data_IF_542661200334
#
_entry.id   IF_542661200334
#
_cell.length_a   1.000
_cell.length_b   1.000
_cell.length_c   1.000
_cell.angle_alpha   90.00
_cell.angle_beta   90.00
_cell.angle_gamma   90.00
#
_symmetry.space_group_name_H-M   'P 1'
#
loop_
_entity.id
_entity.type
_entity.pdbx_description
1 polymer ?
#
# COMPACT_ATOMS: atom_id res chain seq x y z
N UNK A 1 13.30 60.73 -5.74
CA UNK A 1 12.62 60.17 -4.54
C UNK A 1 13.09 58.92 -6.15
N UNK A 2 13.09 57.74 -5.65
CA UNK A 2 12.94 56.83 -6.97
C UNK A 2 12.57 55.65 -5.64
N UNK A 3 11.48 54.99 -5.72
CA UNK A 3 11.43 53.75 -4.99
C UNK A 3 11.79 52.62 -5.04
N UNK A 4 12.41 52.01 -3.79
CA UNK A 4 13.00 50.50 -4.02
C UNK A 4 11.61 49.59 -3.69
N UNK A 5 11.64 48.90 -5.18
CA UNK A 5 10.65 47.55 -5.06
C UNK A 5 11.32 46.47 -4.13
N UNK A 6 11.04 45.99 -3.04
CA UNK A 6 11.01 44.96 -2.27
C UNK A 6 10.94 43.67 -2.56
N UNK A 7 12.17 42.85 -3.41
CA UNK A 7 11.54 41.18 -4.08
C UNK A 7 10.89 40.90 -3.34
N UNK A 8 9.79 40.45 -2.55
CA UNK A 8 9.19 39.40 -1.76
C UNK A 8 10.09 37.90 -2.69
N UNK A 9 10.72 37.37 -1.54
CA UNK A 9 11.55 36.07 -1.91
C UNK A 9 10.19 35.18 -1.32
N UNK A 10 9.26 34.58 -2.18
CA UNK A 10 8.53 33.78 -1.76
C UNK A 10 9.28 32.50 -2.03
N UNK A 11 9.23 31.77 -0.80
CA UNK A 11 10.22 30.84 0.37
C UNK A 11 9.39 29.70 -0.71
N UNK A 12 10.08 28.89 -1.54
CA UNK A 12 9.65 28.17 -1.79
C UNK A 12 9.68 26.71 -0.69
N UNK A 13 8.69 26.43 -0.03
CA UNK A 13 8.39 25.26 0.77
C UNK A 13 8.95 23.82 0.18
N UNK A 14 10.19 23.37 0.41
CA UNK A 14 10.87 22.65 -0.20
C UNK A 14 9.70 21.29 -0.67
N UNK A 15 9.14 20.59 -1.87
CA UNK A 15 8.42 19.74 -2.41
C UNK A 15 9.06 18.45 -1.52
N UNK A 16 8.32 18.25 0.07
CA UNK A 16 8.60 17.13 0.48
C UNK A 16 8.20 15.75 -0.50
N UNK A 17 9.38 14.43 -0.63
CA UNK A 17 8.99 14.05 -1.49
C UNK A 17 8.04 12.93 -1.97
N UNK A 18 7.02 12.90 -2.47
CA UNK A 18 6.30 11.70 -2.25
C UNK A 18 6.30 10.10 -1.77
N UNK A 19 7.77 9.94 -2.19
CA UNK A 19 7.94 8.80 -1.72
C UNK A 19 9.57 8.74 -0.25
N UNK A 20 9.14 7.50 0.89
CA UNK A 20 9.82 7.71 1.60
C UNK A 20 9.96 8.45 2.90
N UNK A 21 9.01 9.13 2.99
CA UNK A 21 8.72 10.59 3.82
C UNK A 21 7.79 10.05 5.05
N UNK A 22 7.77 10.05 6.01
CA UNK A 22 6.38 9.98 7.13
C UNK A 22 5.22 10.32 6.44
N UNK A 23 4.42 9.24 6.47
CA UNK A 23 2.83 9.63 6.30
C UNK A 23 2.17 11.00 6.97
N UNK A 24 2.36 10.65 8.03
CA UNK A 24 1.91 12.09 9.14
C UNK A 24 2.43 13.66 8.39
N UNK A 25 3.93 13.39 8.81
CA UNK A 25 4.52 14.58 7.92
C UNK A 25 3.85 15.03 6.47
N UNK A 26 3.71 13.99 5.57
CA UNK A 26 3.36 14.18 4.27
C UNK A 26 1.83 15.20 4.49
N UNK A 27 0.92 14.02 4.71
CA UNK A 27 -0.32 14.59 5.22
C UNK A 27 -0.35 16.28 5.88
N UNK A 28 0.18 16.50 6.54
CA UNK A 28 0.19 17.59 6.81
C UNK A 28 1.00 18.83 5.97
N UNK A 29 1.85 18.33 5.65
CA UNK A 29 2.51 19.07 4.51
C UNK A 29 1.28 19.85 3.06
N UNK A 30 1.08 18.41 2.69
CA UNK A 30 0.19 18.75 1.45
C UNK A 30 -1.71 19.18 1.77
N UNK A 31 -1.80 19.09 2.69
CA UNK A 31 -3.45 19.47 3.56
C UNK A 31 -3.92 18.57 2.80
N UNK A 32 -3.90 17.35 2.49
CA UNK A 32 -4.77 16.28 2.08
C UNK A 32 -4.85 15.26 3.16
N UNK A 33 -5.93 14.17 2.90
CA UNK A 33 -6.77 13.04 4.08
C UNK A 33 -5.53 11.86 3.67
N UNK A 34 -5.41 11.64 2.21
CA UNK A 34 -4.87 10.75 1.65
C UNK A 34 -3.61 10.79 0.50
N UNK A 35 -2.24 10.30 0.44
CA UNK A 35 -1.55 10.97 -0.22
C UNK A 35 -2.09 10.78 -1.80
N UNK A 36 -2.12 11.70 -2.61
CA UNK A 36 -1.97 11.62 -4.26
C UNK A 36 -1.46 10.61 -4.79
N UNK A 37 -0.53 9.95 -4.43
CA UNK A 37 -0.17 9.25 -5.18
C UNK A 37 -0.85 7.67 -5.02
N UNK A 38 -1.43 7.30 -4.04
CA UNK A 38 -2.65 6.58 -3.28
C UNK A 38 -3.98 6.76 -4.39
N UNK A 39 -4.58 8.00 -4.25
CA UNK A 39 -5.76 8.48 -4.87
C UNK A 39 -5.37 8.14 -6.18
N UNK A 40 -4.64 8.60 -7.47
CA UNK A 40 -4.61 8.43 -8.67
C UNK A 40 -4.19 6.73 -8.73
N UNK A 41 -3.34 6.21 -7.97
CA UNK A 41 -3.38 4.48 -8.53
C UNK A 41 -5.00 4.02 -8.16
N UNK A 42 -5.41 4.50 -7.07
CA UNK A 42 -6.61 3.50 -6.86
C UNK A 42 -7.81 3.77 -7.88
N UNK A 43 -7.67 5.03 -8.00
CA UNK A 43 -9.02 5.71 -8.97
C UNK A 43 -8.62 4.85 -10.58
N UNK A 44 -7.28 5.21 -11.25
CA UNK A 44 -6.88 4.33 -12.46
C UNK A 44 -6.95 2.29 -11.84
N UNK A 45 -6.98 1.88 -11.20
CA UNK A 45 -6.84 0.24 -10.71
C UNK A 45 -8.22 0.05 -10.76
N UNK A 46 -9.28 1.04 -10.14
CA UNK A 46 -10.81 0.99 -10.34
C UNK A 46 -11.38 0.78 -11.46
N UNK A 47 -10.91 1.56 -12.32
CA UNK A 47 -11.79 2.02 -14.08
C UNK A 47 -10.68 0.81 -14.46
N UNK A 48 -9.39 0.11 -14.76
CA UNK A 48 -8.45 -0.30 -15.48
C UNK A 48 -8.26 -1.83 -15.56
N UNK A 49 -8.16 -1.50 -13.98
CA UNK A 49 -7.34 -2.69 -13.19
C UNK A 49 -8.74 -4.42 -13.52
N UNK A 50 -9.21 -4.44 -13.73
CA UNK A 50 -10.12 -5.74 -14.06
C UNK A 50 -9.19 -5.99 -14.66
N UNK A 51 -7.98 -6.58 -14.23
CA UNK A 51 -7.32 -7.73 -15.58
C UNK A 51 -6.72 -8.72 -14.38
N UNK A 52 -6.30 -9.89 -15.33
CA UNK A 52 -5.55 -10.94 -14.26
C UNK A 52 -4.30 -10.96 -13.47
N UNK A 53 -4.78 -11.09 -12.37
CA UNK A 53 -3.60 -10.98 -11.42
C UNK A 53 -3.41 -9.72 -11.00
N UNK A 54 -3.87 -8.32 -11.24
CA UNK A 54 -3.86 -7.46 -10.24
C UNK A 54 -3.41 -7.20 -8.74
N UNK A 55 -2.11 -6.38 -8.41
CA UNK A 55 -0.94 -6.85 -7.49
C UNK A 55 -0.44 -7.54 -7.34
N UNK A 56 -0.78 -9.20 -7.99
CA UNK A 56 -0.40 -10.22 -8.35
C UNK A 56 0.87 -10.61 -9.08
N UNK A 57 0.74 -9.94 -10.04
CA UNK A 57 1.82 -9.61 -11.03
C UNK A 57 2.49 -8.37 -10.67
N UNK A 58 3.79 -8.34 -11.19
CA UNK A 58 4.74 -7.25 -11.23
C UNK A 58 4.96 -6.50 -12.67
N UNK A 59 4.25 -5.20 -12.70
CA UNK A 59 4.83 -4.45 -14.17
C UNK A 59 6.28 -4.63 -14.20
N UNK A 60 6.45 -3.68 -15.31
CA UNK A 60 8.00 -3.64 -15.95
C UNK A 60 8.46 -2.34 -14.87
N UNK A 61 9.89 -2.63 -14.39
CA UNK A 61 10.58 -2.15 -13.57
C UNK A 61 10.95 -0.51 -13.90
N UNK A 62 11.24 -1.03 -15.34
CA UNK A 62 11.25 0.97 -15.86
C UNK A 62 10.15 1.40 -15.86
N UNK A 63 8.80 0.97 -16.30
CA UNK A 63 7.70 1.58 -15.94
C UNK A 63 6.93 2.18 -14.68
N UNK A 64 7.67 1.59 -13.68
CA UNK A 64 7.43 1.62 -11.90
C UNK A 64 8.24 2.70 -11.95
N UNK A 65 9.61 2.88 -11.90
CA UNK A 65 10.83 3.76 -11.99
C UNK A 65 10.55 5.57 -12.53
N UNK A 66 9.87 5.30 -14.12
CA UNK A 66 9.50 6.34 -14.52
C UNK A 66 8.23 6.67 -13.71
N UNK A 67 7.31 6.10 -13.54
CA UNK A 67 6.29 6.75 -12.66
C UNK A 67 6.01 7.68 -11.64
N UNK A 68 7.23 6.61 -10.72
CA UNK A 68 7.77 7.25 -9.39
C UNK A 68 8.30 8.43 -9.54
N UNK A 69 9.40 8.65 -10.32
CA UNK A 69 9.54 9.83 -10.39
C UNK A 69 8.79 10.72 -11.42
N UNK A 70 8.08 10.32 -11.68
CA UNK A 70 6.98 11.32 -12.35
C UNK A 70 5.67 12.07 -11.12
N UNK A 71 5.32 10.85 -10.27
CA UNK A 71 5.29 11.54 -8.85
C UNK A 71 5.23 12.26 -8.32
N UNK A 72 7.27 12.22 -8.40
CA UNK A 72 8.03 13.31 -7.57
C UNK A 72 8.06 14.26 -8.37
N UNK A 73 7.30 14.85 -9.18
CA UNK A 73 7.54 16.14 -9.93
C UNK A 73 6.02 16.86 -9.73
N UNK A 74 4.91 15.84 -10.06
CA UNK A 74 3.85 16.16 -10.50
C UNK A 74 2.82 15.69 -9.48
N UNK A 75 2.07 15.97 -8.46
CA UNK A 75 0.93 15.22 -7.79
C UNK A 75 0.48 14.45 -8.11
N UNK A 76 0.01 14.73 -9.69
CA UNK A 76 -1.44 13.92 -10.15
C UNK A 76 -0.90 13.83 -11.74
N UNK A 77 0.14 12.76 -12.02
CA UNK A 77 0.48 12.88 -13.00
C UNK A 77 -0.32 11.73 -14.15
N UNK A 78 -0.65 12.08 -15.39
CA UNK A 78 -1.26 10.99 -16.28
C UNK A 78 -1.10 9.90 -16.64
N UNK A 79 -2.20 9.35 -15.96
CA UNK A 79 -1.90 7.72 -16.14
C UNK A 79 -2.74 6.90 -17.16
N UNK A 80 -3.32 7.69 -17.85
CA UNK A 80 -3.94 7.22 -18.93
C UNK A 80 -3.02 7.09 -20.12
N UNK A 81 -1.70 7.41 -19.95
CA UNK A 81 -0.73 7.71 -21.41
C UNK A 81 -0.86 5.74 -21.25
N UNK A 82 -0.29 5.96 -23.12
CA UNK A 82 -0.38 4.22 -23.71
C UNK A 82 0.10 3.17 -22.91
N UNK A 83 1.59 4.01 -22.47
CA UNK A 83 2.76 3.34 -21.75
C UNK A 83 2.27 2.76 -20.04
N UNK A 84 1.25 3.52 -19.73
CA UNK A 84 0.80 2.08 -18.56
C UNK A 84 -0.64 1.69 -18.56
N UNK A 85 -1.80 2.24 -19.48
CA UNK A 85 -2.16 1.30 -20.27
C UNK A 85 -2.08 -0.12 -20.58
N UNK A 86 -0.74 0.05 -21.38
CA UNK A 86 -0.20 -1.42 -21.60
C UNK A 86 0.44 -2.00 -20.62
N UNK A 87 0.91 -1.34 -19.94
CA UNK A 87 1.45 -2.36 -18.25
C UNK A 87 0.87 -2.06 -16.81
N UNK A 88 -0.78 -2.29 -16.89
CA UNK A 88 -1.61 -1.57 -15.80
C UNK A 88 -0.57 -2.42 -14.26
N UNK A 89 -0.52 -3.05 -14.56
CA UNK A 89 0.55 -3.86 -12.95
C UNK A 89 1.75 -3.12 -12.84
N UNK A 90 1.88 -1.90 -13.78
CA UNK A 90 3.30 -0.81 -13.11
C UNK A 90 2.71 -0.16 -11.78
N UNK A 91 1.18 0.22 -12.14
CA UNK A 91 0.76 0.79 -11.16
C UNK A 91 0.17 0.49 -10.36
N UNK A 92 -0.24 -0.94 -10.07
CA UNK A 92 -0.40 -1.71 -9.16
C UNK A 92 0.84 -1.55 -8.16
N UNK A 93 2.26 -2.58 -9.13
CA UNK A 93 3.53 -2.21 -8.25
C UNK A 93 4.00 -0.86 -7.76
N UNK A 94 3.56 0.14 -7.71
CA UNK A 94 4.14 1.61 -7.71
C UNK A 94 3.08 1.80 -6.50
N UNK A 95 1.85 1.43 -6.53
CA UNK A 95 0.94 1.57 -4.78
C UNK A 95 1.26 0.45 -4.03
N UNK A 96 1.92 -0.67 -4.04
CA UNK A 96 2.84 -1.18 -3.40
C UNK A 96 3.92 -0.52 -2.32
N UNK A 97 4.96 -0.37 -3.84
CA UNK A 97 5.96 0.35 -3.42
C UNK A 97 6.30 1.88 -2.26
N UNK A 98 4.64 2.48 -2.41
CA UNK A 98 4.65 3.29 -1.71
C UNK A 98 4.53 2.96 -0.33
N UNK A 99 3.74 1.90 -0.03
CA UNK A 99 3.63 1.55 1.32
C UNK A 99 4.70 1.07 1.81
N UNK A 100 5.55 0.06 1.25
CA UNK A 100 6.99 -0.44 1.19
C UNK A 100 8.04 0.68 1.67
N UNK A 101 7.86 1.78 1.21
CA UNK A 101 8.57 2.78 0.90
C UNK A 101 8.42 3.45 2.35
N UNK A 102 7.55 3.80 3.44
CA UNK A 102 7.30 4.61 4.85
C UNK A 102 8.11 4.08 5.56
N UNK A 103 8.96 5.08 6.38
CA UNK A 103 9.64 4.48 7.18
C UNK A 103 8.89 3.99 8.63
N UNK A 104 7.58 4.19 8.65
CA UNK A 104 6.96 3.73 9.47
C UNK A 104 5.56 3.21 8.72
N UNK A 105 5.35 2.06 8.66
CA UNK A 105 4.59 0.97 8.31
C UNK A 105 2.59 1.19 8.32
N UNK A 106 1.97 1.62 7.21
CA UNK A 106 0.73 2.07 7.25
C UNK A 106 -0.11 1.40 8.41
N UNK A 107 0.40 0.05 9.30
CA UNK A 107 -0.22 -0.15 10.38
C UNK A 107 0.24 0.06 11.75
N UNK A 108 1.91 0.81 11.48
CA UNK A 108 2.43 0.98 12.63
C UNK A 108 3.02 0.25 13.52
N UNK A 109 4.47 0.53 14.22
CA UNK A 109 5.26 -0.78 15.05
C UNK A 109 4.19 -0.85 16.22
N UNK A 110 3.81 0.30 16.55
CA UNK A 110 2.78 0.62 17.74
C UNK A 110 1.86 -0.41 18.21
N UNK A 111 0.92 -0.09 16.82
CA UNK A 111 -0.06 -1.49 16.55
C UNK A 111 0.17 -2.91 16.33
N UNK A 112 1.56 -2.90 15.88
CA UNK A 112 1.61 -4.52 15.41
C UNK A 112 1.00 -5.51 16.27
N UNK A 113 1.88 -5.83 17.42
CA UNK A 113 1.01 -6.51 18.36
C UNK A 113 -0.30 -7.16 18.44
N UNK A 114 -0.87 -5.61 18.44
CA UNK A 114 -2.44 -5.44 18.69
C UNK A 114 -3.09 -6.34 17.76
N UNK A 115 -2.71 -5.83 16.74
CA UNK A 115 -2.83 -6.54 15.20
C UNK A 115 -2.75 -7.77 15.41
N UNK A 116 -1.84 -8.51 15.65
CA UNK A 116 -1.55 -10.32 15.64
C UNK A 116 -2.33 -10.77 16.32
N UNK A 117 -2.12 -10.37 17.50
CA UNK A 117 -3.38 -10.99 19.23
C UNK A 117 -4.69 -11.09 17.88
N UNK A 118 -5.25 -10.10 17.80
CA UNK A 118 -7.01 -10.41 17.19
C UNK A 118 -6.48 -11.04 16.68
N UNK A 119 -5.76 -10.79 15.19
CA UNK A 119 -5.50 -12.02 13.97
C UNK A 119 -6.02 -13.42 14.26
N UNK A 120 -4.91 -13.68 15.69
CA UNK A 120 -4.44 -15.02 15.81
C UNK A 120 -6.08 -15.51 16.73
N UNK A 121 -6.95 -14.56 17.63
CA UNK A 121 -7.84 -14.97 17.83
C UNK A 121 -9.06 -15.29 17.11
N UNK A 122 -8.97 -14.57 16.21
CA UNK A 122 -10.17 -14.94 14.97
C UNK A 122 -9.64 -16.20 14.07
N UNK A 123 -8.62 -16.38 14.22
CA UNK A 123 -8.33 -17.47 13.34
C UNK A 123 -9.49 -18.67 14.20
N UNK A 124 -10.56 -19.84 13.60
CA UNK A 124 -11.16 -20.55 14.45
C UNK A 124 -10.48 -21.61 14.40
N UNK A 125 -10.12 -21.60 16.15
CA UNK A 125 -9.93 -22.53 16.89
C UNK A 125 -11.15 -23.49 16.81
N UNK A 126 -10.63 -24.35 15.81
CA UNK A 126 -12.22 -25.61 15.57
C UNK A 126 -12.33 -26.00 16.82
N UNK A 127 -13.33 -26.79 17.01
CA UNK A 127 -13.87 -27.44 18.05
C UNK A 127 -12.70 -28.73 18.67
N UNK A 128 -11.87 -28.33 19.86
CA UNK A 128 -10.70 -29.10 20.65
C UNK A 128 -12.00 -30.87 20.52
N UNK A 129 -11.63 -31.30 19.61
CA UNK A 129 -11.82 -32.72 19.32
C UNK A 129 -11.42 -33.74 20.71
N UNK A 130 -12.17 -33.75 21.37
CA UNK A 130 -11.76 -35.00 22.61
C UNK A 130 -11.52 -36.74 22.38
N UNK A 131 -10.57 -36.83 22.74
CA UNK A 131 -10.22 -38.33 22.57
C UNK A 131 -10.89 -39.23 22.60
N UNK A 132 -11.31 -39.76 21.32
CA UNK A 132 -12.12 -41.05 21.32
C UNK A 132 -12.01 -42.03 22.31
N UNK A 133 -12.77 -42.74 23.38
CA UNK A 133 -12.13 -44.03 23.62
C UNK A 133 -11.73 -44.99 23.39
N UNK A 134 -10.59 -45.56 22.97
CA UNK A 134 -10.28 -46.90 22.66
C UNK A 134 -11.33 -47.66 23.42
N UNK A 135 -11.92 -48.18 22.48
CA UNK A 135 -12.86 -49.66 23.02
C UNK A 135 -11.99 -50.65 22.72
N UNK A 136 -12.05 -51.77 24.08
CA UNK A 136 -11.14 -52.33 24.13
C UNK A 136 -11.59 -53.47 22.96
N UNK A 137 -10.17 -54.58 22.71
CA UNK A 137 -11.52 -55.89 21.86
C UNK A 137 -12.12 -56.52 22.35
N UNK A 138 -13.41 -57.11 22.12
CA UNK A 138 -14.37 -57.75 22.76
C UNK A 138 -13.93 -58.95 22.39
N UNK A 139 -13.80 -59.89 23.29
CA UNK A 139 -13.14 -61.51 23.33
C UNK A 139 -14.10 -62.32 22.49
N UNK A 140 -13.73 -62.83 21.37
CA UNK A 140 -14.26 -63.99 20.49
C UNK A 140 -14.47 -64.80 21.20
N UNK A 141 -15.67 -65.33 21.57
CA UNK A 141 -15.86 -66.70 22.31
C UNK A 141 -16.54 -67.17 21.17
N UNK A 142 -16.39 -68.70 21.02
CA UNK A 142 -16.92 -69.82 20.59
C UNK A 142 -17.68 -69.79 19.70
N UNK A 143 -17.18 -70.78 18.42
CA UNK A 143 -17.82 -71.84 17.60
C UNK A 143 -16.66 -72.52 17.37
#
# INVERSE_FOLDING_TARGET
MKNKAAKQKSKRKGIVSAFGCDLTEYLQSSGQDVPQVLKCCAEFIEEHGIVDGIYRLSGITSNIQRLRQEFGSDPCPDLTREVYLQDIHCVGSLCKLYFRELPNPLLTYELYKKFTVRLNLLSWQGPKTSPVPKTSPVPTAML
#
